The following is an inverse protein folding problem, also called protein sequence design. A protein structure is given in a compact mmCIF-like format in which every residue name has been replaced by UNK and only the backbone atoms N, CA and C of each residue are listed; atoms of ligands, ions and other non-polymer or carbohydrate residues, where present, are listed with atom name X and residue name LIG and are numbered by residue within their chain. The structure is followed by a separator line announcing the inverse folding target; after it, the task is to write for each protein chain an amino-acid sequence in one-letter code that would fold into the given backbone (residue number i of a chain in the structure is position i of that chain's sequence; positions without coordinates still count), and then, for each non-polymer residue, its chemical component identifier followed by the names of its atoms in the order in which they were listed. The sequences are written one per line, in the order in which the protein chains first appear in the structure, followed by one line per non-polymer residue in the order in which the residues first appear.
data_IF_595006077578
#
_entry.id   IF_595006077578
#
_cell.length_a   1.000
_cell.length_b   1.000
_cell.length_c   1.000
_cell.angle_alpha   90.00
_cell.angle_beta   90.00
_cell.angle_gamma   90.00
#
_symmetry.space_group_name_H-M   'P 1'
#
loop_
_entity.id
_entity.type
_entity.pdbx_description
1 polymer ?
#
# COMPACT_ATOMS: atom_id res chain seq x y z
N UNK A 1 17.65 -5.37 -22.52
CA UNK A 1 17.91 -7.03 -23.10
C UNK A 1 18.02 -7.69 -21.19
N UNK A 2 17.27 -8.45 -21.26
CA UNK A 2 16.45 -9.42 -20.71
C UNK A 2 17.72 -11.01 -20.86
N UNK A 3 18.02 -11.30 -20.46
CA UNK A 3 19.06 -12.89 -21.30
C UNK A 3 17.85 -13.83 -21.65
N UNK A 4 17.99 -14.80 -22.32
CA UNK A 4 17.51 -15.76 -22.40
C UNK A 4 17.98 -16.58 -21.42
N UNK A 5 16.55 -17.33 -20.75
CA UNK A 5 16.62 -18.44 -20.11
C UNK A 5 17.78 -18.71 -19.01
N UNK A 6 17.29 -17.94 -17.72
CA UNK A 6 17.36 -18.71 -16.47
C UNK A 6 15.74 -19.02 -16.04
N UNK A 7 15.75 -20.68 -15.89
CA UNK A 7 14.06 -21.01 -15.71
C UNK A 7 13.35 -20.53 -14.91
N UNK A 8 12.64 -19.57 -15.50
CA UNK A 8 11.39 -18.98 -15.04
C UNK A 8 10.91 -19.84 -14.20
N UNK A 9 11.22 -19.35 -12.38
CA UNK A 9 9.69 -20.66 -11.64
C UNK A 9 8.45 -19.69 -12.12
N UNK A 10 7.75 -20.72 -12.83
CA UNK A 10 6.22 -20.71 -12.73
C UNK A 10 5.62 -21.20 -11.70
N UNK A 11 4.74 -20.32 -11.19
CA UNK A 11 3.53 -21.10 -10.36
C UNK A 11 2.14 -21.15 -11.34
N UNK A 12 1.55 -22.09 -10.60
CA UNK A 12 0.06 -22.43 -11.62
C UNK A 12 -0.98 -22.67 -10.18
N UNK A 13 -2.02 -21.34 -10.50
CA UNK A 13 -3.17 -21.87 -10.09
C UNK A 13 -4.15 -22.51 -11.04
N UNK A 14 -5.45 -23.34 -9.97
CA UNK A 14 -6.32 -23.64 -10.58
C UNK A 14 -7.93 -22.94 -10.27
N UNK A 15 -8.47 -22.33 -11.12
CA UNK A 15 -10.62 -22.44 -10.92
C UNK A 15 -11.03 -23.31 -9.86
N UNK A 16 -10.84 -23.12 -9.17
CA UNK A 16 -12.12 -23.96 -8.12
C UNK A 16 -13.16 -24.66 -8.87
N UNK A 17 -13.73 -25.80 -8.88
CA UNK A 17 -14.74 -26.52 -9.47
C UNK A 17 -14.44 -26.78 -11.07
N UNK A 18 -13.26 -26.59 -11.48
CA UNK A 18 -12.84 -26.09 -13.14
C UNK A 18 -11.74 -27.23 -13.54
N UNK A 19 -10.99 -27.30 -14.87
CA UNK A 19 -9.91 -27.61 -15.48
C UNK A 19 -9.14 -26.11 -15.41
N UNK A 20 -9.67 -25.07 -15.37
CA UNK A 20 -8.98 -24.07 -15.98
C UNK A 20 -7.81 -23.51 -15.05
N UNK A 21 -6.61 -23.65 -15.68
CA UNK A 21 -5.14 -23.43 -14.94
C UNK A 21 -4.54 -22.06 -15.54
N UNK A 22 -3.95 -20.93 -14.61
CA UNK A 22 -3.74 -19.77 -14.90
C UNK A 22 -1.80 -20.11 -14.39
N UNK A 23 -1.09 -19.75 -15.27
CA UNK A 23 0.31 -20.09 -14.92
C UNK A 23 1.04 -18.84 -14.67
N UNK A 24 1.76 -18.49 -14.34
CA UNK A 24 2.50 -17.28 -14.00
C UNK A 24 4.19 -16.89 -13.64
N UNK A 25 4.89 -16.16 -13.82
CA UNK A 25 6.12 -16.11 -13.23
C UNK A 25 6.46 -15.28 -11.76
N UNK A 26 6.63 -16.26 -11.37
CA UNK A 26 6.27 -15.71 -9.50
C UNK A 26 7.33 -14.75 -9.68
N UNK A 27 8.65 -14.26 -10.72
CA UNK A 27 9.32 -12.49 -10.25
C UNK A 27 8.31 -11.46 -10.31
N UNK A 28 7.77 -12.01 -11.30
CA UNK A 28 6.45 -11.07 -12.24
C UNK A 28 5.19 -10.64 -10.84
N UNK A 29 4.85 -11.58 -10.71
CA UNK A 29 3.64 -11.55 -9.55
C UNK A 29 4.52 -10.38 -8.23
N UNK A 30 6.07 -10.77 -7.64
CA UNK A 30 6.78 -10.31 -6.55
C UNK A 30 7.09 -8.43 -7.38
N UNK A 31 6.72 -8.06 -8.69
CA UNK A 31 6.95 -7.09 -9.31
C UNK A 31 5.80 -6.19 -8.84
N UNK A 32 4.51 -7.25 -8.74
CA UNK A 32 3.26 -6.46 -8.98
C UNK A 32 2.91 -6.50 -7.45
N UNK A 33 3.40 -7.17 -6.55
CA UNK A 33 3.30 -6.90 -4.83
C UNK A 33 4.26 -6.22 -4.53
N UNK A 34 5.43 -5.92 -5.00
CA UNK A 34 6.18 -4.41 -4.80
C UNK A 34 5.92 -2.99 -5.53
N UNK A 35 4.74 -3.17 -6.77
CA UNK A 35 4.06 -1.45 -6.64
C UNK A 35 3.53 -1.41 -6.35
N UNK A 36 2.43 -2.22 -5.80
CA UNK A 36 0.65 -2.54 -5.13
C UNK A 36 0.97 -2.06 -3.87
N UNK A 37 2.17 -2.27 -2.98
CA UNK A 37 3.24 -2.13 -1.87
C UNK A 37 3.71 -1.06 -1.88
N UNK A 38 4.05 -0.54 -2.63
CA UNK A 38 4.46 1.28 -2.65
C UNK A 38 3.10 2.07 -2.88
N UNK A 39 2.51 1.78 -3.94
CA UNK A 39 0.78 2.76 -3.60
C UNK A 39 0.41 2.16 -2.62
N UNK A 40 -0.20 1.28 -1.60
CA UNK A 40 -0.45 1.64 -0.38
C UNK A 40 0.10 2.42 0.49
N UNK A 41 1.41 2.38 0.24
CA UNK A 41 2.52 3.16 1.98
C UNK A 41 2.61 4.31 1.08
N UNK A 42 2.04 4.91 0.29
CA UNK A 42 1.94 6.58 0.01
C UNK A 42 1.53 7.72 0.85
N UNK A 43 0.44 7.25 0.76
CA UNK A 43 -0.79 7.75 1.86
C UNK A 43 -1.29 7.38 3.11
N UNK A 44 -1.09 7.83 4.15
CA UNK A 44 -1.84 7.03 5.36
C UNK A 44 -3.55 7.10 5.03
N UNK A 45 -3.37 6.30 5.86
CA UNK A 45 -4.99 5.11 6.24
C UNK A 45 -5.52 4.35 5.16
N UNK A 46 -4.28 3.70 3.86
CA UNK A 46 -4.48 2.55 2.89
C UNK A 46 -4.11 3.23 1.57
N UNK A 47 -3.49 3.83 1.34
CA UNK A 47 -2.44 4.10 0.45
C UNK A 47 -3.88 5.11 -0.95
N UNK A 48 -2.52 4.63 -1.78
CA UNK A 48 -3.39 4.94 -3.65
C UNK A 48 -3.47 3.33 -4.20
N UNK A 49 -4.78 3.13 -4.49
CA UNK A 49 -4.43 1.92 -5.04
C UNK A 49 -4.35 2.22 -6.57
N UNK A 50 -3.95 1.22 -7.35
CA UNK A 50 -3.06 0.96 -8.44
C UNK A 50 -3.61 -0.18 -9.09
N UNK A 51 -4.04 -0.26 -10.33
CA UNK A 51 -4.14 -1.23 -11.50
C UNK A 51 -2.59 -1.54 -12.65
N UNK A 52 -2.89 -2.22 -13.17
CA UNK A 52 -2.36 -3.04 -14.56
C UNK A 52 -2.97 -3.82 -15.69
N UNK A 53 -2.38 -3.47 -16.81
CA UNK A 53 -2.79 -4.55 -17.82
C UNK A 53 -2.00 -5.68 -17.70
N UNK A 54 -2.19 -7.13 -17.61
CA UNK A 54 -1.90 -8.31 -18.01
C UNK A 54 -1.82 -9.02 -19.05
N UNK A 55 -0.24 -9.60 -19.71
CA UNK A 55 -0.63 -9.84 -21.27
C UNK A 55 0.34 -11.33 -20.98
N UNK A 56 -0.42 -12.57 -21.62
CA UNK A 56 -0.10 -13.57 -22.07
C UNK A 56 -0.75 -14.44 -23.33
N UNK A 57 -1.13 -15.52 -23.02
CA UNK A 57 -1.78 -16.38 -24.20
C UNK A 57 -2.75 -17.25 -23.11
N UNK A 58 -3.35 -17.37 -24.15
CA UNK A 58 -5.00 -18.24 -23.89
C UNK A 58 -4.62 -19.57 -24.71
N UNK A 59 -4.33 -20.81 -23.72
CA UNK A 59 -4.21 -22.32 -24.52
C UNK A 59 -5.89 -22.78 -23.85
N UNK A 60 -6.18 -23.78 -24.66
CA UNK A 60 -7.81 -24.32 -24.64
C UNK A 60 -7.90 -24.33 -22.86
N UNK A 61 -7.13 -25.03 -22.28
CA UNK A 61 -8.06 -24.78 -20.55
C UNK A 61 -6.26 -24.37 -19.58
N UNK A 62 -6.19 -23.18 -20.39
CA UNK A 62 -4.84 -22.96 -19.21
C UNK A 62 -4.71 -21.26 -19.84
N UNK A 63 -4.34 -20.53 -19.06
CA UNK A 63 -4.00 -18.85 -19.43
C UNK A 63 -2.07 -19.01 -18.61
N UNK A 64 -1.72 -18.48 -19.85
CA UNK A 64 -0.23 -18.13 -19.33
C UNK A 64 -0.08 -16.64 -19.32
N UNK A 65 0.18 -15.77 -18.23
CA UNK A 65 0.01 -15.19 -18.17
C UNK A 65 2.12 -14.60 -17.86
N UNK A 66 2.59 -13.66 -18.70
CA UNK A 66 4.15 -13.27 -19.06
C UNK A 66 4.66 -12.20 -18.70
N UNK A 67 3.67 -10.91 -19.08
CA UNK A 67 3.89 -9.55 -19.02
C UNK A 67 2.56 -8.92 -17.90
N UNK A 68 3.13 -7.90 -17.66
CA UNK A 68 2.19 -6.30 -17.13
C UNK A 68 2.47 -5.53 -17.39
N UNK A 69 1.94 -4.06 -17.70
CA UNK A 69 1.84 -2.64 -17.95
C UNK A 69 0.75 -2.35 -16.66
N UNK A 70 1.70 -1.30 -16.22
CA UNK A 70 1.12 -0.08 -15.04
C UNK A 70 0.10 0.36 -16.12
N UNK A 71 -1.89 0.49 -15.50
CA UNK A 71 -2.34 1.64 -16.13
C UNK A 71 -2.05 2.94 -15.71
N UNK A 72 -1.86 3.72 -16.02
CA UNK A 72 -2.01 5.21 -15.66
C UNK A 72 -3.66 5.41 -15.07
N UNK A 73 -3.48 6.43 -14.07
CA UNK A 73 -5.06 6.57 -13.29
C UNK A 73 -4.70 7.90 -12.47
N UNK A 74 -5.18 9.29 -12.72
CA UNK A 74 -5.30 10.67 -12.12
C UNK A 74 -5.55 10.58 -10.95
N UNK A 75 -6.70 9.30 -10.60
CA UNK A 75 -6.94 9.41 -9.43
C UNK A 75 -7.93 10.63 -8.66
N UNK A 76 -8.46 11.14 -9.76
CA UNK A 76 -9.58 12.39 -9.85
C UNK A 76 -10.48 12.03 -8.47
N UNK A 77 -11.14 10.53 -8.52
CA UNK A 77 -12.07 10.62 -7.33
C UNK A 77 -11.72 10.19 -5.92
N UNK A 78 -10.13 10.87 -6.11
CA UNK A 78 -9.33 10.14 -4.50
C UNK A 78 -8.79 8.74 -4.91
N UNK A 79 -8.47 8.12 -3.99
CA UNK A 79 -7.17 7.28 -3.61
C UNK A 79 -7.50 5.99 -3.96
N UNK A 80 -8.72 5.88 -4.62
CA UNK A 80 -9.30 4.59 -5.14
C UNK A 80 -9.51 4.35 -6.83
N UNK A 81 -9.16 2.99 -7.21
CA UNK A 81 -8.84 3.12 -8.46
C UNK A 81 -9.75 2.98 -9.54
N UNK A 82 -10.54 4.40 -9.91
CA UNK A 82 -11.74 4.76 -10.36
C UNK A 82 -11.06 5.27 -11.94
N UNK A 83 -11.02 4.70 -12.60
CA UNK A 83 -10.67 5.72 -13.21
C UNK A 83 -11.71 6.75 -14.21
N UNK A 84 -11.29 7.49 -14.87
CA UNK A 84 -11.79 8.58 -15.40
C UNK A 84 -12.09 8.37 -16.64
N UNK A 85 -13.48 9.28 -17.75
CA UNK A 85 -13.39 8.85 -18.91
C UNK A 85 -12.14 9.28 -19.84
N UNK A 86 -11.28 9.93 -19.44
CA UNK A 86 -9.22 10.16 -19.87
C UNK A 86 -8.94 8.87 -19.55
N UNK A 87 -8.97 8.78 -18.10
CA UNK A 87 -8.23 7.12 -18.06
C UNK A 87 -8.96 6.14 -18.57
N UNK A 88 -10.02 5.70 -19.15
CA UNK A 88 -10.18 5.01 -19.95
C UNK A 88 -9.99 5.09 -21.39
N UNK A 89 -10.12 6.19 -21.94
CA UNK A 89 -9.47 6.42 -22.93
C UNK A 89 -8.09 6.20 -23.55
N UNK A 90 -6.89 6.21 -22.78
CA UNK A 90 -5.71 6.09 -22.48
C UNK A 90 -5.57 4.79 -22.54
N UNK A 91 -6.42 4.61 -21.71
CA UNK A 91 -6.50 2.45 -21.14
C UNK A 91 -6.72 1.69 -22.94
N UNK A 92 -7.55 2.19 -23.58
CA UNK A 92 -7.89 2.42 -24.97
C UNK A 92 -7.24 2.09 -25.52
N UNK A 93 -6.21 2.85 -25.93
CA UNK A 93 -4.63 3.61 -26.58
C UNK A 93 -3.63 2.37 -26.60
N UNK A 94 -3.86 2.27 -24.61
CA UNK A 94 -2.58 1.28 -24.43
C UNK A 94 -2.33 0.24 -24.69
N UNK A 95 -3.84 -0.44 -24.88
CA UNK A 95 -4.47 -1.88 -25.30
C UNK A 95 -3.68 -1.56 -26.64
N UNK A 96 -4.37 -0.72 -27.60
CA UNK A 96 -3.98 -0.58 -29.13
C UNK A 96 -2.73 -0.73 -29.81
N UNK A 97 -1.97 0.18 -28.47
CA UNK A 97 -0.69 0.21 -28.99
C UNK A 97 0.29 -1.10 -28.18
N UNK A 98 -0.35 -2.06 -27.39
CA UNK A 98 0.63 -2.99 -27.19
C UNK A 98 0.88 -3.82 -28.35
N UNK A 99 -0.48 -4.07 -29.55
CA UNK A 99 0.32 -5.40 -30.28
C UNK A 99 0.94 -4.94 -31.65
N UNK A 100 2.22 -3.71 -31.42
CA UNK A 100 3.24 -3.19 -31.84
C UNK A 100 4.59 -3.22 -31.01
N UNK A 101 3.97 -3.34 -29.57
CA UNK A 101 4.96 -3.23 -28.88
C UNK A 101 6.19 -4.54 -28.90
N UNK A 102 7.12 -4.77 -29.39
CA UNK A 102 8.51 -5.82 -29.51
C UNK A 102 8.04 -6.38 -28.26
N UNK A 103 8.15 -6.20 -27.39
CA UNK A 103 8.50 -6.77 -25.96
C UNK A 103 7.32 -7.44 -25.82
N UNK A 104 6.12 -7.64 -26.47
CA UNK A 104 4.99 -8.07 -26.09
C UNK A 104 4.50 -8.35 -27.35
N UNK A 105 4.99 -8.66 -28.24
CA UNK A 105 5.59 -10.00 -29.86
C UNK A 105 4.24 -11.31 -28.80
N UNK A 106 3.86 -11.35 -30.28
CA UNK A 106 2.88 -12.85 -29.76
C UNK A 106 2.16 -12.89 -28.05
N UNK A 107 1.86 -11.76 -27.29
CA UNK A 107 1.18 -11.96 -26.64
C UNK A 107 0.08 -10.97 -26.34
N UNK A 108 -1.14 -11.64 -25.93
CA UNK A 108 -2.46 -10.60 -26.15
C UNK A 108 -2.92 -10.14 -24.86
N UNK A 109 -3.61 -8.67 -24.26
CA UNK A 109 -4.28 -8.49 -23.45
C UNK A 109 -5.30 -9.59 -22.61
N UNK A 110 -4.70 -10.15 -21.58
CA UNK A 110 -5.83 -11.22 -21.46
C UNK A 110 -6.32 -11.08 -19.73
N UNK A 111 -5.95 -9.42 -19.25
CA UNK A 111 -6.96 -8.96 -18.38
C UNK A 111 -6.09 -7.93 -17.95
N UNK A 112 -6.61 -7.37 -16.51
CA UNK A 112 -5.79 -6.80 -15.52
C UNK A 112 -5.84 -6.99 -14.38
N UNK A 113 -4.96 -6.57 -13.38
CA UNK A 113 -4.88 -6.59 -11.98
C UNK A 113 -5.41 -5.15 -11.42
N UNK A 114 -6.36 -5.33 -10.18
CA UNK A 114 -6.86 -3.90 -9.70
C UNK A 114 -6.00 -4.41 -7.83
N UNK A 115 -5.38 -3.10 -7.10
CA UNK A 115 -5.16 -3.32 -6.05
C UNK A 115 -6.45 -2.90 -5.07
N UNK A 116 -7.17 -3.51 -3.95
CA UNK A 116 -8.20 -2.94 -3.37
C UNK A 116 -7.29 -3.04 -1.93
N UNK A 117 -6.91 -1.53 -1.61
CA UNK A 117 -6.74 -1.58 -0.25
C UNK A 117 -7.28 -1.33 1.06
N UNK A 118 -8.32 -1.04 0.59
CA UNK A 118 -9.62 -0.92 1.59
C UNK A 118 -10.82 -1.66 1.41
N UNK A 119 -10.82 -2.39 0.41
CA UNK A 119 -12.06 -3.11 0.05
C UNK A 119 -11.92 -4.39 0.35
N UNK A 120 -12.77 -5.55 0.49
CA UNK A 120 -12.15 -6.92 0.46
C UNK A 120 -11.99 -7.49 -0.75
N UNK A 121 -11.52 -8.70 -1.28
CA UNK A 121 -10.93 -9.28 -2.65
C UNK A 121 -12.60 -9.66 -3.43
N UNK A 122 -13.06 -8.44 -3.50
CA UNK A 122 -14.50 -8.75 -4.29
C UNK A 122 -14.45 -7.59 -5.41
N UNK A 123 -14.82 -8.17 -6.53
CA UNK A 123 -15.01 -7.20 -7.96
C UNK A 123 -15.96 -6.29 -7.78
N UNK A 124 -15.87 -4.93 -7.63
CA UNK A 124 -17.80 -4.18 -7.46
C UNK A 124 -18.21 -3.97 -8.95
N UNK A 125 -19.27 -3.34 -9.17
CA UNK A 125 -20.23 -3.18 -10.46
C UNK A 125 -19.60 -2.78 -11.39
N UNK A 126 -18.96 -1.50 -11.33
CA UNK A 126 -18.25 -0.53 -11.83
C UNK A 126 -16.98 -1.18 -12.65
N UNK A 127 -15.91 -1.93 -11.49
CA UNK A 127 -15.41 -2.87 -12.20
C UNK A 127 -15.63 -4.09 -13.24
N UNK A 128 -16.57 -4.72 -12.74
CA UNK A 128 -17.45 -5.49 -13.84
C UNK A 128 -17.64 -5.04 -14.94
N UNK A 129 -18.28 -3.73 -14.99
CA UNK A 129 -19.14 -3.63 -16.41
C UNK A 129 -17.95 -2.75 -17.13
N UNK A 130 -16.80 -2.68 -16.54
CA UNK A 130 -15.90 -1.98 -17.53
C UNK A 130 -14.68 -2.81 -17.73
N UNK A 131 -14.46 -4.13 -17.29
CA UNK A 131 -13.54 -5.34 -17.36
C UNK A 131 -14.68 -5.77 -18.50
N UNK A 132 -16.30 -5.97 -18.70
CA UNK A 132 -16.96 -6.27 -19.84
C UNK A 132 -16.98 -5.65 -21.04
N UNK A 133 -16.71 -4.81 -21.05
CA UNK A 133 -16.47 -3.38 -22.19
C UNK A 133 -14.96 -3.41 -22.57
N UNK A 134 -13.62 -4.15 -22.01
CA UNK A 134 -12.73 -3.73 -22.57
C UNK A 134 -11.69 -5.25 -22.73
N UNK A 135 -12.81 -6.23 -21.93
CA UNK A 135 -11.47 -7.99 -22.02
C UNK A 135 -13.09 -8.38 -22.41
N UNK A 136 -13.59 -8.72 -23.58
CA UNK A 136 -14.94 -9.40 -24.31
C UNK A 136 -14.00 -10.84 -24.31
N UNK A 137 -14.96 -11.75 -24.38
CA UNK A 137 -14.90 -13.22 -24.35
C UNK A 137 -14.15 -13.67 -23.36
N UNK A 138 -14.21 -15.31 -23.68
CA UNK A 138 -14.04 -16.36 -22.55
C UNK A 138 -11.95 -15.88 -22.04
N UNK A 139 -11.58 -16.87 -20.42
CA UNK A 139 -10.18 -16.91 -20.66
C UNK A 139 -9.88 -15.39 -20.19
N UNK A 140 -10.34 -14.56 -19.81
CA UNK A 140 -9.92 -13.14 -19.33
C UNK A 140 -9.99 -12.94 -18.01
N UNK A 141 -9.19 -12.70 -17.22
CA UNK A 141 -9.36 -12.17 -16.10
C UNK A 141 -8.87 -11.47 -15.27
N UNK A 142 -9.27 -11.18 -14.21
CA UNK A 142 -9.12 -10.39 -13.26
C UNK A 142 -8.06 -10.50 -12.10
N UNK A 143 -7.10 -10.47 -11.76
CA UNK A 143 -6.19 -10.84 -10.46
C UNK A 143 -6.65 -8.87 -9.18
N UNK A 144 -7.35 -9.68 -8.37
CA UNK A 144 -7.55 -9.02 -7.30
C UNK A 144 -6.10 -9.21 -6.17
N UNK A 145 -5.45 -7.46 -5.90
CA UNK A 145 -4.57 -7.92 -5.33
C UNK A 145 -4.79 -6.95 -3.82
N UNK A 146 -4.70 -7.63 -2.50
CA UNK A 146 -5.28 -7.11 -1.06
C UNK A 146 -3.78 -6.58 -0.40
N UNK A 147 -3.02 -5.82 -0.76
CA UNK A 147 -2.14 -5.28 0.35
C UNK A 147 -2.40 -5.25 1.48
N UNK A 148 -2.02 -5.47 2.65
CA UNK A 148 -2.03 -5.59 4.18
C UNK A 148 -1.11 -5.10 5.07
N UNK A 149 -1.06 -4.19 6.09
CA UNK A 149 -0.33 -3.75 6.86
C UNK A 149 0.13 -4.85 7.85
N UNK A 150 1.62 -4.73 7.59
CA UNK A 150 2.17 -5.98 8.17
C UNK A 150 1.71 -7.26 8.46
N UNK A 151 1.18 -7.72 7.03
CA UNK A 151 0.73 -9.07 6.57
C UNK A 151 1.05 -9.86 5.37
N UNK A 152 1.23 -10.59 4.97
CA UNK A 152 1.58 -10.70 3.34
C UNK A 152 0.24 -10.19 2.67
N UNK A 153 0.72 -9.87 1.17
CA UNK A 153 0.02 -9.51 -0.04
C UNK A 153 -0.81 -10.50 -0.15
N UNK A 154 -2.05 -10.24 -0.48
CA UNK A 154 -3.30 -11.67 -0.62
C UNK A 154 -3.67 -11.33 -2.41
N UNK A 155 -3.76 -12.25 -2.81
CA UNK A 155 -4.26 -12.09 -4.49
C UNK A 155 -5.20 -12.97 -5.19
N UNK A 156 -6.04 -13.07 -5.47
CA UNK A 156 -7.16 -13.91 -5.96
C UNK A 156 -7.42 -13.65 -7.39
N UNK A 157 -7.44 -14.97 -8.28
CA UNK A 157 -7.61 -14.63 -9.46
C UNK A 157 -9.68 -14.67 -9.96
N UNK A 158 -9.82 -14.07 -10.99
CA UNK A 158 -11.44 -14.20 -11.30
C UNK A 158 -11.34 -13.95 -13.04
N UNK A 159 -11.67 -15.19 -13.29
CA UNK A 159 -11.29 -15.90 -14.47
C UNK A 159 -12.78 -16.23 -15.39
N UNK A 160 -12.95 -15.84 -16.61
CA UNK A 160 -14.65 -16.02 -16.96
C UNK A 160 -14.72 -17.24 -17.32
N UNK A 161 -14.85 -18.19 -17.28
CA UNK A 161 -15.45 -19.10 -17.54
C UNK A 161 -16.01 -18.97 -19.35
N UNK A 162 -15.73 -20.38 -19.87
CA UNK A 162 -16.55 -20.76 -21.50
C UNK A 162 -18.00 -19.82 -21.54
N UNK A 163 -18.69 -20.10 -20.71
CA UNK A 163 -20.23 -19.37 -20.34
C UNK A 163 -20.31 -18.23 -20.46
N UNK A 164 -19.15 -17.28 -20.26
CA UNK A 164 -18.89 -15.71 -20.25
C UNK A 164 -18.88 -15.22 -19.15
N UNK A 165 -19.70 -16.69 -17.84
CA UNK A 165 -19.52 -15.59 -16.36
C UNK A 165 -18.21 -16.27 -15.60
N UNK A 166 -18.13 -14.75 -14.77
CA UNK A 166 -17.33 -14.47 -13.79
C UNK A 166 -17.96 -14.73 -12.70
N UNK A 167 -17.25 -14.90 -11.74
CA UNK A 167 -17.36 -15.43 -10.08
C UNK A 167 -16.66 -13.74 -9.76
N UNK A 168 -16.98 -13.49 -8.98
CA UNK A 168 -16.75 -11.84 -8.48
C UNK A 168 -16.24 -11.71 -6.94
N UNK A 169 -16.75 -12.64 -6.45
CA UNK A 169 -16.05 -12.55 -4.97
C UNK A 169 -14.75 -13.79 -5.42
N UNK A 170 -13.17 -13.30 -5.04
CA UNK A 170 -12.12 -13.95 -4.43
C UNK A 170 -11.76 -14.59 -3.21
N UNK A 171 -12.64 -14.16 -2.10
CA UNK A 171 -12.17 -14.11 -0.72
C UNK A 171 -11.67 -15.19 -0.24
N UNK A 172 -12.25 -16.53 -1.03
CA UNK A 172 -12.54 -17.20 -0.36
C UNK A 172 -11.36 -18.47 -0.89
N UNK A 173 -10.99 -17.87 -2.07
CA UNK A 173 -9.75 -18.29 -2.88
C UNK A 173 -8.50 -17.59 -3.30
N UNK A 174 -8.27 -16.48 -2.11
CA UNK A 174 -7.44 -15.86 -2.08
C UNK A 174 -5.62 -16.69 -1.64
N UNK A 175 -4.40 -16.34 -2.19
CA UNK A 175 -3.69 -17.14 -1.93
C UNK A 175 -2.33 -15.80 -1.73
N UNK A 176 -1.48 -16.38 -0.99
CA UNK A 176 -0.26 -15.55 -0.83
C UNK A 176 1.17 -16.13 -2.00
N UNK A 177 1.93 -15.16 -1.98
CA UNK A 177 2.87 -15.64 -2.97
C UNK A 177 3.95 -16.47 -2.16
N UNK A 178 4.27 -17.27 -3.41
CA UNK A 178 5.45 -18.34 -2.47
C UNK A 178 6.57 -17.56 -2.68
N UNK A 179 7.40 -17.40 -1.31
CA UNK A 179 8.94 -16.81 -0.89
C UNK A 179 9.71 -17.54 -2.08
N UNK A 180 10.34 -16.14 -2.77
CA UNK A 180 11.88 -16.57 -3.48
C UNK A 180 12.66 -17.61 -3.03
N UNK A 181 12.44 -18.94 -3.90
CA UNK A 181 13.64 -20.27 -3.05
C UNK A 181 12.67 -21.23 -2.51
N UNK A 182 11.43 -20.67 -2.15
CA UNK A 182 10.57 -22.04 -1.89
C UNK A 182 9.61 -22.88 -2.83
N UNK A 183 9.41 -22.40 -3.97
CA UNK A 183 8.62 -22.61 -5.00
C UNK A 183 9.04 -23.87 -5.96
N UNK A 184 10.38 -24.15 -5.59
CA UNK A 184 10.69 -25.52 -6.65
C UNK A 184 10.62 -26.83 -5.34
N UNK A 185 9.99 -27.08 -4.33
CA UNK A 185 9.83 -27.94 -3.28
C UNK A 185 8.27 -28.53 -3.59
N UNK A 186 7.27 -27.47 -3.76
CA UNK A 186 5.74 -27.91 -3.59
C UNK A 186 5.18 -28.56 -4.74
N UNK A 187 5.95 -28.19 -5.64
CA UNK A 187 5.21 -28.87 -7.15
C UNK A 187 5.57 -30.49 -6.98
N UNK A 188 6.58 -30.71 -6.91
CA UNK A 188 7.22 -32.38 -6.58
C UNK A 188 6.85 -33.21 -5.70
N UNK A 189 6.35 -32.58 -4.62
CA UNK A 189 5.80 -33.19 -3.46
C UNK A 189 4.48 -33.48 -3.18
N UNK A 190 3.53 -32.65 -3.89
CA UNK A 190 1.90 -32.73 -3.58
C UNK A 190 1.40 -34.19 -4.81
N UNK A 191 2.42 -34.06 -6.24
CA UNK A 191 2.88 -35.38 -6.72
C UNK A 191 2.96 -36.35 -5.61
N UNK A 192 3.52 -36.86 -5.16
CA UNK A 192 4.19 -37.70 -4.46
C UNK A 192 3.21 -38.52 -3.38
N UNK A 193 2.67 -37.67 -2.96
CA UNK A 193 1.72 -37.49 -1.82
C UNK A 193 0.26 -38.88 -1.72
N UNK A 194 0.24 -38.80 -3.42
CA UNK A 194 -0.83 -39.58 -3.67
C UNK A 194 -0.32 -40.87 -4.21
N UNK A 195 0.89 -41.59 -4.21
CA UNK A 195 0.99 -42.70 -3.82
C UNK A 195 1.71 -43.24 -2.67
N UNK A 196 0.91 -44.38 -2.01
CA UNK A 196 0.51 -44.25 -0.69
C UNK A 196 1.02 -45.62 -0.83
N UNK A 197 2.65 -45.79 0.10
CA UNK A 197 2.96 -47.31 -0.02
C UNK A 197 2.11 -48.07 1.36
N UNK A 198 1.13 -48.90 0.61
CA UNK A 198 0.27 -49.99 1.86
C UNK A 198 1.15 -50.55 2.71
N UNK A 199 2.05 -49.90 3.97
CA UNK A 199 2.16 -51.09 5.07
C UNK A 199 3.20 -50.50 5.75
N UNK A 200 2.06 -49.77 7.27
CA UNK A 200 2.71 -49.81 8.57
C UNK A 200 2.22 -50.86 9.71
N UNK A 201 2.80 -51.79 10.42
CA UNK A 201 2.75 -52.21 11.11
C UNK A 201 1.58 -51.52 12.27
N UNK A 202 0.70 -52.47 12.79
CA UNK A 202 -0.33 -52.09 13.81
C UNK A 202 0.36 -52.23 15.16
N UNK A 203 -0.01 -51.31 15.82
CA UNK A 203 0.42 -51.01 17.12
C UNK A 203 -1.21 -50.85 18.27
N UNK A 204 -1.09 -51.49 19.07
CA UNK A 204 -2.53 -52.13 19.19
C UNK A 204 -3.18 -50.57 20.38
N UNK A 205 -4.55 -50.66 20.13
CA UNK A 205 -5.08 -50.04 21.11
C UNK A 205 -5.46 -50.21 22.10
N UNK A 206 -5.66 -48.93 23.32
CA UNK A 206 -6.09 -48.99 24.15
C UNK A 206 -7.54 -49.60 24.98
N UNK A 207 -7.70 -50.58 25.32
CA UNK A 207 -9.21 -50.97 25.80
C UNK A 207 -9.53 -50.09 26.69
N UNK A 208 -10.89 -49.76 26.51
CA UNK A 208 -12.51 -48.66 26.88
C UNK A 208 -12.69 -49.96 27.54
N UNK A 209 -13.36 -49.67 28.97
CA UNK A 209 -13.88 -50.57 29.73
C UNK A 209 -15.66 -50.68 29.13
N UNK A 210 -16.65 -51.57 29.05
CA UNK A 210 -18.22 -51.29 29.01
C UNK A 210 -18.68 -51.11 29.67
N UNK A 211 -19.92 -50.09 29.64
CA UNK A 211 -20.89 -49.55 30.79
C UNK A 211 -22.09 -50.07 29.82
N UNK A 212 -22.78 -51.11 30.54
CA UNK A 212 -24.18 -51.21 30.04
C UNK A 212 -25.35 -50.28 29.66
N UNK A 213 -26.44 -50.42 28.98
CA UNK A 213 -27.12 -49.19 28.57
C UNK A 213 -28.35 -49.00 29.50
N UNK A 214 -29.07 -48.07 29.65
CA UNK A 214 -30.10 -47.83 30.41
C UNK A 214 -30.66 -46.71 29.16
N UNK A 215 -32.11 -47.30 28.68
CA UNK A 215 -33.52 -46.44 28.84
C UNK A 215 -33.62 -45.35 28.59
N UNK A 216 -34.51 -44.74 27.40
CA UNK A 216 -35.17 -43.45 26.83
C UNK A 216 -36.07 -43.38 28.01
N UNK A 217 -36.15 -41.71 28.15
CA UNK A 217 -37.34 -41.13 28.54
C UNK A 217 -37.50 -40.18 27.86
N UNK A 218 -38.50 -39.55 27.13
CA UNK A 218 -38.54 -38.46 25.96
C UNK A 218 -39.67 -37.54 26.96
N UNK A 219 -39.08 -36.38 26.65
CA UNK A 219 -40.02 -35.05 27.49
C UNK A 219 -39.51 -33.61 26.09
N UNK A 220 -40.50 -33.61 25.58
CA UNK A 220 -40.66 -31.73 24.87
C UNK A 220 -40.49 -30.86 25.97
N UNK A 221 -40.47 -29.53 25.58
CA UNK A 221 -41.09 -28.23 25.63
C UNK A 221 -40.26 -26.83 25.85
N UNK A 222 -40.33 -26.46 24.88
CA UNK A 222 -40.65 -25.01 24.76
C UNK A 222 -39.74 -23.90 25.68
N UNK A 223 -38.80 -22.76 25.46
CA UNK A 223 -39.49 -21.34 24.99
C UNK A 223 -38.89 -20.49 24.28
N UNK A 224 -39.87 -19.55 23.37
CA UNK A 224 -39.33 -18.69 22.66
C UNK A 224 -38.40 -17.51 23.04
N UNK A 225 -37.57 -16.93 22.15
CA UNK A 225 -37.39 -15.20 22.40
C UNK A 225 -36.25 -15.32 21.21
N UNK A 226 -36.93 -14.65 20.10
CA UNK A 226 -37.24 -13.40 19.38
C UNK A 226 -35.99 -12.45 20.05
N UNK A 227 -34.90 -12.03 19.06
CA UNK A 227 -34.35 -10.64 19.13
C UNK A 227 -34.16 -10.38 17.81
N UNK A 228 -35.37 -9.13 17.24
CA UNK A 228 -35.49 -9.06 16.11
C UNK A 228 -34.24 -7.25 16.16
N UNK A 229 -32.99 -7.69 14.68
CA UNK A 229 -32.37 -6.40 14.47
C UNK A 229 -34.10 -5.36 13.99
N UNK A 230 -33.64 -3.90 14.49
CA UNK A 230 -33.81 -2.95 13.77
C UNK A 230 -33.05 -2.78 13.15
N UNK A 231 -32.87 -2.06 11.56
CA UNK A 231 -32.34 -1.63 10.60
C UNK A 231 -33.04 -0.32 10.65
N UNK A 232 -32.17 0.89 10.53
CA UNK A 232 -32.29 2.30 10.09
C UNK A 232 -30.91 2.78 9.42
N UNK A 233 -31.65 2.78 7.95
CA UNK A 233 -30.85 3.88 6.78
C UNK A 233 -31.11 5.37 7.23
N UNK A 234 -29.31 5.35 7.21
CA UNK A 234 -28.80 7.05 7.44
C UNK A 234 -28.66 7.37 6.15
N UNK A 235 -29.74 8.29 5.60
CA UNK A 235 -29.60 9.26 5.05
C UNK A 235 -29.22 10.24 4.79
N UNK A 236 -28.01 10.30 3.47
CA UNK A 236 -27.34 11.81 4.01
C UNK A 236 -27.77 13.46 3.38
N UNK A 237 -27.57 14.30 3.47
CA UNK A 237 -28.10 15.38 2.71
C UNK A 237 -27.14 15.92 1.95
N UNK A 238 -27.25 16.21 0.07
CA UNK A 238 -26.45 16.31 -0.87
C UNK A 238 -25.93 17.93 -0.60
N UNK A 239 -24.52 18.66 -0.57
CA UNK A 239 -24.30 19.43 -0.64
C UNK A 239 -25.17 20.62 -1.76
N UNK A 240 -25.22 21.81 -1.25
CA UNK A 240 -25.30 22.81 -2.51
C UNK A 240 -24.45 22.50 -3.59
N UNK A 241 -25.00 22.75 -5.02
CA UNK A 241 -23.99 23.35 -6.14
C UNK A 241 -23.95 24.78 -5.71
N UNK A 242 -22.91 25.20 -5.59
CA UNK A 242 -22.48 26.93 -6.52
C UNK A 242 -22.19 26.99 -7.72
N UNK A 243 -22.27 27.88 -8.73
CA UNK A 243 -21.26 27.91 -10.00
C UNK A 243 -20.30 29.10 -9.47
N UNK A 244 -19.23 28.84 -10.16
CA UNK A 244 -18.26 30.01 -10.23
C UNK A 244 -18.66 31.43 -10.81
N UNK A 245 -17.66 32.56 -10.88
CA UNK A 245 -17.49 33.49 -11.22
C UNK A 245 -16.06 33.20 -12.00
N UNK A 246 -15.83 33.02 -13.40
CA UNK A 246 -14.62 33.52 -14.53
C UNK A 246 -14.82 34.90 -14.33
N UNK A 247 -13.28 35.38 -14.02
CA UNK A 247 -12.57 35.98 -15.08
C UNK A 247 -11.94 37.56 -14.37
N UNK A 248 -10.85 37.89 -14.82
CA UNK A 248 -9.80 37.86 -15.90
C UNK A 248 -8.36 38.79 -15.10
N UNK A 249 -7.29 38.23 -16.25
CA UNK A 249 -6.22 39.17 -16.33
C UNK A 249 -5.62 40.39 -16.11
N UNK A 250 -4.64 40.43 -15.09
CA UNK A 250 -3.69 41.77 -15.97
C UNK A 250 -2.89 41.87 -14.79
N UNK A 251 -1.26 41.81 -15.42
CA UNK A 251 0.02 42.01 -15.15
C UNK A 251 0.32 43.86 -15.42
N UNK A 252 1.36 44.49 -14.49
CA UNK A 252 1.55 45.47 -13.99
C UNK A 252 2.21 46.50 -14.59
N UNK A 253 2.16 47.78 -14.15
CA UNK A 253 2.47 48.79 -14.51
C UNK A 253 3.48 49.74 -13.61
N UNK A 254 4.85 50.30 -13.79
CA UNK A 254 5.97 50.64 -13.13
C UNK A 254 5.60 52.20 -12.45
N UNK A 255 6.50 52.45 -11.15
CA UNK A 255 6.77 53.57 -10.87
C UNK A 255 6.28 54.52 -9.48
N UNK A 256 7.21 54.85 -8.91
CA UNK A 256 8.89 55.76 -8.81
C UNK A 256 8.74 56.38 -6.88
N UNK A 257 10.28 56.22 -6.90
CA UNK A 257 10.20 56.23 -5.59
C UNK A 257 9.98 58.16 -4.80
N UNK A 258 9.84 57.84 -3.39
CA UNK A 258 10.33 59.31 -2.70
C UNK A 258 10.26 59.80 -1.53
N UNK A 259 10.95 59.44 -0.38
CA UNK A 259 11.59 60.57 0.59
C UNK A 259 10.87 61.31 1.70
N UNK A 260 10.90 60.36 2.83
CA UNK A 260 11.45 61.07 4.61
C UNK A 260 10.16 62.05 5.01
N UNK A 261 10.09 61.63 6.05
CA UNK A 261 9.65 62.18 7.41
C UNK A 261 10.65 63.00 7.80
N UNK A 262 10.10 64.36 8.40
CA UNK A 262 10.20 64.37 10.14
C UNK A 262 9.21 64.75 10.68
N UNK A 263 8.75 64.02 12.20
CA UNK A 263 8.36 64.78 13.52
C UNK A 263 8.47 66.35 13.88
N UNK A 264 7.07 66.40 14.19
CA UNK A 264 6.99 67.22 15.79
C UNK A 264 5.98 66.92 16.24
N UNK A 265 6.50 67.34 17.95
CA UNK A 265 5.11 66.39 19.07
C UNK A 265 4.63 67.76 19.65
N UNK A 266 3.49 67.61 20.84
CA UNK A 266 2.82 68.49 21.20
C UNK A 266 2.08 69.71 21.81
N UNK A 267 1.09 69.80 21.60
CA UNK A 267 0.14 69.77 23.40
C UNK A 267 -0.90 69.80 23.84
N UNK A 268 -1.36 69.30 24.46
CA UNK A 268 -2.58 69.66 25.64
C UNK A 268 -4.15 69.35 25.15
N UNK A 269 -4.36 68.88 26.13
CA UNK A 269 -5.66 68.73 26.91
C UNK A 269 -6.99 69.26 26.84
N UNK A 270 -8.48 68.64 26.58
CA UNK A 270 -9.81 69.49 26.49
C UNK A 270 -9.69 70.61 27.25
N UNK A 271 -11.25 71.10 26.54
CA UNK A 271 -12.52 70.64 27.17
C UNK A 271 -13.68 70.35 26.18
N UNK A 272 -14.76 69.27 27.13
CA UNK A 272 -15.85 69.21 26.24
C UNK A 272 -16.74 70.33 26.16
N UNK A 273 -17.87 70.72 25.19
CA UNK A 273 -19.05 71.24 25.62
C UNK A 273 -20.51 69.75 25.34
N UNK A 274 -21.22 70.22 25.85
CA UNK A 274 -22.81 69.90 25.86
C UNK A 274 -23.25 69.59 24.56
N UNK A 275 -24.02 69.08 24.59
CA UNK A 275 -25.44 68.15 23.81
C UNK A 275 -26.03 70.11 24.00
N UNK A 276 -26.29 70.02 22.56
CA UNK A 276 -27.80 70.96 22.11
C UNK A 276 -28.14 70.16 20.99
N UNK A 277 -29.71 69.79 21.42
CA UNK A 277 -30.48 69.26 20.48
C UNK A 277 -31.07 70.45 19.14
N UNK A 278 -31.08 69.96 18.26
CA UNK A 278 -31.38 70.72 16.90
C UNK A 278 -31.94 69.78 15.62
N UNK A 279 -32.80 69.57 15.29
CA UNK A 279 -33.62 68.99 14.21
C UNK A 279 -33.14 70.68 13.13
N UNK A 280 -32.75 69.50 12.00
CA UNK A 280 -33.08 70.62 10.60
C UNK A 280 -32.27 70.55 9.87
N UNK A 281 -31.89 69.36 8.47
CA UNK A 281 -31.81 69.84 7.27
C UNK A 281 -30.77 69.53 6.59
N UNK A 282 -30.06 68.72 5.83
CA UNK A 282 -29.94 68.08 4.72
C UNK A 282 -28.20 68.84 4.46
N UNK A 283 -27.36 67.80 3.62
CA UNK A 283 -25.93 67.92 3.06
C UNK A 283 -25.25 66.65 3.07
N UNK A 284 -25.40 66.70 1.77
CA UNK A 284 -23.89 65.50 1.53
C UNK A 284 -22.71 64.88 2.26
N UNK A 285 -22.08 63.54 2.87
CA UNK A 285 -21.42 62.62 2.50
C UNK A 285 -21.40 61.44 3.31
N UNK A 286 -21.26 60.68 2.40
CA UNK A 286 -21.27 59.20 2.88
C UNK A 286 -19.93 58.36 1.61
N UNK A 287 -18.93 58.47 1.36
CA UNK A 287 -18.17 57.60 0.45
C UNK A 287 -16.80 56.96 1.04
N UNK A 288 -16.07 58.59 1.57
CA UNK A 288 -14.88 58.02 1.62
C UNK A 288 -13.96 57.39 3.10
N UNK A 289 -14.95 57.48 3.82
CA UNK A 289 -14.63 56.94 5.37
C UNK A 289 -14.51 55.04 5.12
N UNK A 290 -15.16 54.65 4.90
CA UNK A 290 -15.44 53.23 4.39
C UNK A 290 -14.32 52.50 3.79
N UNK A 291 -13.69 53.15 2.56
CA UNK A 291 -12.75 52.67 2.05
C UNK A 291 -11.63 52.31 2.46
N UNK A 292 -11.07 53.23 3.59
CA UNK A 292 -10.11 53.67 4.25
C UNK A 292 -9.63 52.67 5.03
N UNK A 293 -11.07 52.18 5.83
CA UNK A 293 -10.97 51.42 6.97
C UNK A 293 -10.90 49.28 6.45
N UNK A 294 -11.32 49.57 5.02
CA UNK A 294 -11.45 48.40 4.14
C UNK A 294 -10.22 47.74 3.68
N UNK A 295 -9.57 49.11 3.27
CA UNK A 295 -7.77 48.57 2.52
C UNK A 295 -7.09 48.16 3.73
N UNK A 296 -7.32 48.84 4.65
CA UNK A 296 -6.27 48.30 6.08
C UNK A 296 -6.57 47.24 6.65
N UNK A 297 -7.90 46.63 6.69
CA UNK A 297 -8.03 45.47 7.06
C UNK A 297 -7.24 44.14 5.92
N UNK A 298 -7.62 44.54 4.62
CA UNK A 298 -7.33 43.69 3.70
C UNK A 298 -5.93 43.40 3.20
N UNK A 299 -4.74 44.70 4.14
CA UNK A 299 -3.37 44.34 4.01
C UNK A 299 -2.96 43.38 5.31
N UNK A 300 -3.79 43.65 6.00
CA UNK A 300 -3.44 42.81 7.38
C UNK A 300 -4.16 41.63 7.10
N UNK A 301 -4.73 40.84 7.14
CA UNK A 301 -4.69 39.36 6.26
C UNK A 301 -4.12 39.22 5.27
N UNK A 302 -3.42 39.89 4.25
CA UNK A 302 -2.46 39.28 3.21
C UNK A 302 -1.59 39.14 3.99
N UNK A 303 -1.01 40.07 5.07
CA UNK A 303 0.51 39.70 5.56
C UNK A 303 0.03 38.47 7.03
N UNK A 304 -0.80 38.40 7.56
CA UNK A 304 -1.21 36.78 8.36
C UNK A 304 -1.43 36.32 7.38
N UNK A 305 -2.12 35.73 5.98
CA UNK A 305 -1.89 34.73 5.27
C UNK A 305 -0.15 34.58 4.84
N UNK A 306 0.65 35.27 4.84
CA UNK A 306 2.06 35.31 4.19
C UNK A 306 2.68 34.56 5.27
N UNK A 307 2.72 35.17 6.47
CA UNK A 307 3.48 34.34 7.53
C UNK A 307 2.65 32.93 7.97
N UNK A 308 1.66 32.69 7.87
CA UNK A 308 1.02 31.75 7.67
C UNK A 308 1.75 30.58 6.50
N UNK A 309 1.79 31.06 5.37
CA UNK A 309 2.20 30.49 4.33
C UNK A 309 4.30 30.21 4.74
N UNK A 310 4.60 30.60 5.05
CA UNK A 310 5.96 30.88 5.50
C UNK A 310 6.18 30.16 6.51
N UNK A 311 5.50 29.85 7.38
CA UNK A 311 5.54 28.95 8.52
C UNK A 311 5.38 28.17 7.89
N UNK A 312 4.04 27.19 7.43
CA UNK A 312 3.74 26.24 6.88
C UNK A 312 5.24 25.25 5.90
N UNK A 313 5.85 26.20 5.32
CA UNK A 313 7.09 25.90 4.38
C UNK A 313 8.10 25.67 5.05
N UNK A 314 8.46 26.81 6.26
CA UNK A 314 9.38 26.44 7.46
C UNK A 314 8.93 25.64 7.89
N UNK A 315 8.20 24.89 8.46
CA UNK A 315 7.59 23.19 9.30
C UNK A 315 8.07 22.44 8.10
N UNK A 316 7.61 22.39 7.12
CA UNK A 316 7.45 21.52 6.03
C UNK A 316 9.08 21.04 5.64
N UNK A 317 9.85 22.33 5.79
CA UNK A 317 11.68 21.89 5.67
C UNK A 317 12.38 21.85 6.47
N UNK A 318 12.24 21.80 8.21
CA UNK A 318 12.32 21.26 8.84
C UNK A 318 12.51 19.99 9.07
N UNK A 319 10.91 19.46 9.16
CA UNK A 319 10.26 18.16 9.17
C UNK A 319 11.06 17.22 8.23
N UNK A 320 11.02 17.87 6.50
CA UNK A 320 12.24 16.61 5.72
C UNK A 320 13.63 17.26 6.07
N UNK A 321 13.90 18.08 6.97
CA UNK A 321 15.20 17.71 7.23
C UNK A 321 15.33 16.94 8.66
N UNK A 322 14.83 16.86 8.97
CA UNK A 322 14.58 15.97 10.30
C UNK A 322 14.72 14.33 9.23
N UNK A 323 13.72 14.06 8.71
CA UNK A 323 13.33 12.98 8.14
C UNK A 323 14.62 12.29 7.34
N UNK A 324 15.65 13.22 6.40
CA UNK A 324 16.80 12.78 6.04
C UNK A 324 17.88 12.57 6.74
N UNK A 325 17.90 13.16 8.48
CA UNK A 325 18.47 12.60 9.23
C UNK A 325 17.82 10.95 9.54
N UNK A 326 17.54 10.43 9.17
CA UNK A 326 16.90 9.04 9.96
C UNK A 326 17.72 8.12 9.67
N UNK A 327 18.05 7.31 10.02
CA UNK A 327 18.89 5.90 9.64
C UNK A 327 17.81 4.99 8.82
N UNK A 328 18.89 4.75 8.42
CA UNK A 328 18.04 3.90 7.11
C UNK A 328 17.43 2.39 7.95
N UNK A 329 16.48 2.22 7.51
CA UNK A 329 15.19 1.28 8.19
C UNK A 329 15.55 -0.06 8.03
N UNK A 330 16.27 -0.11 6.77
CA UNK A 330 17.31 -1.76 6.48
C UNK A 330 18.82 -1.56 7.11
N UNK A 331 19.08 -2.10 7.75
CA UNK A 331 20.25 -2.67 8.13
C UNK A 331 20.89 -3.54 7.30
N UNK A 332 21.92 -3.30 5.84
CA UNK A 332 22.83 -3.96 5.33
C UNK A 332 23.92 -4.81 5.97
N UNK A 333 23.37 -6.36 6.29
CA UNK A 333 24.63 -7.49 6.84
C UNK A 333 25.64 -7.89 5.55
N UNK A 334 26.12 -7.56 6.32
CA UNK A 334 27.90 -8.74 5.53
C UNK A 334 28.15 -9.80 6.35
N UNK A 335 28.35 -11.50 5.52
CA UNK A 335 29.03 -12.05 6.06
C UNK A 335 30.34 -12.03 5.81
N UNK A 336 31.12 -12.77 6.94
CA UNK A 336 33.03 -12.83 6.25
C UNK A 336 33.08 -14.36 7.07
N UNK A 337 33.24 -15.14 6.39
CA UNK A 337 33.58 -16.48 6.68
C UNK A 337 35.18 -16.63 8.07
N UNK A 338 35.46 -16.36 8.87
CA UNK A 338 36.49 -16.70 9.80
C UNK A 338 36.33 -17.69 10.73
N UNK A 339 37.15 -19.02 10.41
CA UNK A 339 37.62 -19.97 11.21
C UNK A 339 37.82 -19.98 12.68
N UNK A 340 36.78 -20.09 13.54
CA UNK A 340 36.03 -21.44 13.95
C UNK A 340 34.29 -20.98 13.50
N UNK A 341 34.57 -19.76 13.03
CA UNK A 341 32.79 -19.12 12.90
C UNK A 341 32.33 -18.66 11.77
N UNK A 342 31.47 -17.54 11.97
CA UNK A 342 31.01 -16.47 11.05
C UNK A 342 31.23 -14.77 12.25
N UNK A 343 31.87 -13.78 10.79
CA UNK A 343 31.71 -12.73 11.20
C UNK A 343 30.74 -12.20 10.79
N UNK A 344 29.85 -11.38 11.54
CA UNK A 344 28.91 -10.73 10.70
C UNK A 344 29.04 -9.13 11.02
N UNK A 345 28.94 -7.91 9.84
CA UNK A 345 29.82 -6.90 9.87
C UNK A 345 27.90 -6.09 9.54
N UNK A 346 28.20 -4.90 9.97
CA UNK A 346 26.82 -3.67 9.58
C UNK A 346 27.47 -2.14 9.45
N UNK A 347 27.13 -1.50 8.54
CA UNK A 347 27.70 -0.08 8.87
C UNK A 347 27.46 0.83 10.55
N UNK A 348 28.66 1.26 10.92
CA UNK A 348 28.70 1.85 12.43
C UNK A 348 27.41 2.56 13.10
N UNK A 349 27.15 3.44 12.25
CA UNK A 349 26.34 4.46 12.42
C UNK A 349 24.92 3.84 12.71
N UNK A 350 24.32 2.81 12.55
CA UNK A 350 23.15 2.09 12.90
C UNK A 350 23.27 1.43 14.29
N UNK A 351 24.44 1.65 14.82
CA UNK A 351 24.46 0.42 15.85
C UNK A 351 25.20 1.42 17.54
N UNK A 352 26.13 2.23 16.73
CA UNK A 352 26.78 2.92 17.76
C UNK A 352 26.16 3.98 18.87
N UNK A 353 24.67 4.44 18.20
CA UNK A 353 23.94 5.63 18.99
C UNK A 353 23.25 4.71 19.16
N UNK A 354 22.62 3.27 19.22
CA UNK A 354 20.83 2.82 19.64
C UNK A 354 21.21 2.64 21.19
N UNK A 355 20.35 2.92 21.33
CA UNK A 355 20.36 2.25 23.40
C UNK A 355 19.92 0.87 23.08
N UNK A 356 19.21 0.65 22.25
CA UNK A 356 18.75 -1.26 21.78
C UNK A 356 19.44 -1.74 20.35
N UNK A 357 20.55 -2.77 20.56
CA UNK A 357 20.64 -3.34 19.67
C UNK A 357 20.80 -4.86 20.32
N UNK A 358 20.21 -5.97 18.92
CA UNK A 358 20.31 -7.07 19.57
C UNK A 358 19.94 -8.03 18.09
N UNK A 359 20.78 -8.95 18.04
CA UNK A 359 21.42 -10.03 17.43
C UNK A 359 20.26 -11.35 17.36
N UNK A 360 19.69 -11.81 16.69
CA UNK A 360 19.03 -13.11 16.70
C UNK A 360 19.44 -13.70 16.03
N UNK A 361 19.54 -15.16 15.72
CA UNK A 361 20.35 -16.27 15.29
C UNK A 361 18.87 -17.81 15.23
N UNK A 362 18.59 -17.69 13.86
CA UNK A 362 17.82 -19.04 14.06
C UNK A 362 16.14 -18.82 14.56
N UNK A 363 15.83 -17.57 14.51
CA UNK A 363 14.54 -17.42 15.06
C UNK A 363 14.48 -17.59 16.52
N UNK A 364 16.12 -17.58 17.05
CA UNK A 364 15.74 -17.65 18.52
C UNK A 364 16.07 -16.52 19.33
N UNK A 365 15.97 -16.91 20.59
CA UNK A 365 16.10 -15.70 21.52
C UNK A 365 17.11 -14.35 21.09
N UNK A 366 16.86 -12.97 21.18
CA UNK A 366 17.89 -11.60 20.61
C UNK A 366 18.52 -11.76 21.76
N UNK A 367 19.96 -11.59 21.38
CA UNK A 367 20.91 -11.48 22.50
C UNK A 367 21.79 -10.52 21.70
N UNK A 368 21.90 -9.90 23.05
CA UNK A 368 22.10 -8.10 23.27
C UNK A 368 23.54 -7.86 22.75
N UNK A 369 23.43 -6.80 21.71
CA UNK A 369 25.26 -6.42 21.58
C UNK A 369 25.68 -5.61 22.63
N UNK A 370 26.98 -6.20 22.75
CA UNK A 370 27.74 -5.68 23.60
C UNK A 370 28.06 -3.97 23.38
N UNK A 371 28.80 -3.18 23.99
CA UNK A 371 29.46 -2.05 23.74
C UNK A 371 30.24 -1.99 22.64
N UNK A 372 31.33 -2.89 22.47
CA UNK A 372 32.33 -3.12 21.72
C UNK A 372 31.76 -3.58 20.34
N UNK A 373 31.29 -4.35 20.23
CA UNK A 373 30.31 -4.71 19.29
C UNK A 373 29.53 -4.14 18.40
N UNK A 374 28.33 -3.25 19.05
CA UNK A 374 27.85 -1.72 18.77
C UNK A 374 28.90 -0.68 18.07
N UNK A 375 30.23 -0.66 18.82
CA UNK A 375 31.29 0.18 17.74
C UNK A 375 32.41 -0.40 16.92
N UNK A 376 32.76 -1.32 17.05
CA UNK A 376 33.01 -2.16 15.70
C UNK A 376 32.39 -3.07 14.42
N UNK A 377 31.18 -2.24 14.66
CA UNK A 377 30.05 -2.81 13.76
C UNK A 377 29.98 -4.17 13.67
N UNK A 378 30.73 -5.28 14.34
CA UNK A 378 30.53 -6.45 13.38
C UNK A 378 30.20 -7.38 14.96
N UNK A 379 29.83 -8.43 14.66
CA UNK A 379 30.06 -9.36 15.94
C UNK A 379 30.16 -10.85 15.73
N UNK A 380 30.88 -11.44 16.62
CA UNK A 380 31.23 -13.19 15.97
C UNK A 380 30.34 -13.99 16.57
N UNK A 381 29.55 -14.82 15.65
CA UNK A 381 28.38 -15.77 15.62
C UNK A 381 29.20 -16.96 15.93
N UNK A 382 30.06 -17.89 16.77
CA UNK A 382 29.90 -19.15 16.68
C UNK A 382 28.40 -20.30 16.23
N UNK A 383 27.65 -20.29 15.45
CA UNK A 383 27.19 -21.43 14.91
C UNK A 383 27.71 -22.48 14.37
N UNK A 384 27.47 -23.70 14.32
CA UNK A 384 27.81 -25.06 13.82
C UNK A 384 26.99 -25.07 13.06
N UNK A 385 26.21 -24.64 12.16
CA UNK A 385 25.29 -25.52 11.33
C UNK A 385 25.58 -24.49 9.44
N UNK A 386 25.37 -25.44 8.48
CA UNK A 386 25.49 -25.62 7.66
C UNK A 386 24.27 -24.06 6.46
N UNK A 387 23.58 -23.86 7.74
CA UNK A 387 22.24 -22.71 7.48
C UNK A 387 21.98 -21.86 8.13
N UNK A 388 22.28 -20.50 8.49
CA UNK A 388 22.20 -19.43 9.50
C UNK A 388 21.08 -18.32 9.16
N UNK A 389 20.17 -18.46 10.22
CA UNK A 389 19.72 -16.66 9.35
C UNK A 389 19.88 -15.94 10.94
N UNK A 390 20.46 -15.05 10.18
CA UNK A 390 20.64 -13.28 10.97
C UNK A 390 19.97 -12.49 11.36
N UNK A 391 19.69 -12.09 12.21
CA UNK A 391 19.13 -10.95 12.09
C UNK A 391 19.75 -10.06 13.14
N UNK A 392 19.68 -8.72 12.94
CA UNK A 392 19.83 -7.51 13.57
C UNK A 392 18.76 -6.22 13.68
N UNK A 393 18.37 -6.37 15.10
CA UNK A 393 17.71 -5.86 15.56
C UNK A 393 17.92 -4.64 16.19
N UNK A 394 17.62 -3.38 15.83
CA UNK A 394 18.19 -2.12 16.12
C UNK A 394 16.87 -1.43 16.49
N UNK A 395 16.61 -0.45 17.70
CA UNK A 395 15.65 -0.01 18.16
C UNK A 395 16.34 1.86 18.88
N UNK A 396 15.80 2.85 17.38
CA UNK A 396 16.26 4.04 17.61
C UNK A 396 14.89 4.82 18.20
N UNK A 397 15.07 5.78 18.66
CA UNK A 397 14.28 6.70 19.50
C UNK A 397 13.22 7.78 18.42
N UNK A 398 13.02 7.21 17.42
CA UNK A 398 12.01 7.63 16.43
C UNK A 398 11.81 6.47 15.12
N UNK A 399 12.27 5.68 15.34
CA UNK A 399 12.41 4.16 14.44
C UNK A 399 13.06 3.20 14.79
N UNK A 400 12.70 1.39 14.62
CA UNK A 400 12.85 0.43 14.32
C UNK A 400 13.72 0.43 13.31
N UNK A 401 15.07 -0.07 13.32
CA UNK A 401 15.66 -0.46 11.86
C UNK A 401 15.98 -2.39 12.05
N UNK A 402 16.11 -2.92 10.88
CA UNK A 402 16.42 -4.46 11.07
C UNK A 402 17.37 -4.51 9.76
N UNK A 403 18.00 -5.36 9.86
CA UNK A 403 18.74 -6.49 8.73
C UNK A 403 18.56 -7.54 8.77
N UNK A 404 18.21 -8.67 8.17
CA UNK A 404 18.32 -9.89 8.24
C UNK A 404 19.57 -10.33 6.94
N UNK A 405 20.16 -11.54 7.20
CA UNK A 405 21.02 -12.44 6.20
C UNK A 405 20.52 -13.97 6.53
N UNK A 406 20.93 -14.55 5.86
CA UNK A 406 20.77 -15.56 5.31
C UNK A 406 22.21 -16.54 5.14
N UNK A 407 23.13 -17.02 6.02
CA UNK A 407 24.36 -17.87 5.04
C UNK A 407 23.86 -19.15 5.17
N UNK A 408 24.44 -19.85 4.00
CA UNK A 408 24.28 -21.04 3.52
C UNK A 408 25.86 -21.71 3.47
N UNK A 409 25.89 -22.66 3.69
CA UNK A 409 27.63 -23.40 3.11
C UNK A 409 27.15 -24.27 2.43
N UNK A 410 27.70 -24.00 1.05
CA UNK A 410 27.37 -24.41 0.15
C UNK A 410 28.54 -25.87 0.25
N UNK A 411 27.49 -27.02 0.49
CA UNK A 411 28.45 -28.17 0.17
C UNK A 411 29.30 -28.44 -0.71
N UNK A 412 30.33 -28.81 -0.35
CA UNK A 412 31.42 -29.52 -1.40
C UNK A 412 30.98 -30.69 -1.41
N UNK A 413 29.84 -30.88 -2.74
CA UNK A 413 29.55 -32.64 -3.46
C UNK A 413 31.32 -32.54 -3.74
N UNK A 414 31.47 -33.98 -2.91
CA UNK A 414 32.46 -34.95 -3.47
C UNK A 414 32.04 -36.05 -4.30
#
# INVERSE_FOLDING_TARGET
MTPPDAATQLATWTQPGTSLAVSYPVALFHEIDFLVNEGYRRIPHGGIEVGGLVFGRVEEDAVRIQAFRMIECEHAAGPSFILSERDVAALGEQIAKAAGDPELEGLEAIGWFIAHTRSPLIMNDREASLFDAIFPGASKLTLLVKPERFKPTLFAFLVRGESGAMLRDGTQHAFILPLPGRAGRGADEVRRETEMPRNAPQMPSPVIPPREPATAVDAQETVREHVRNPTTPIEFPAPPRNAMPVETETDPELADAGQADPAEEPPAAAPKPQYTDRRGATGFAPARAARVVRDDTQRSNAQFALILFISAVLGCAVGYWAYLQLPSAVIPLTISIQPPGVTVSWPAEQTRKAAYAAMRINDGEPVLLSSKDKEAANSRVNASGDNLKIELIVRHWMRDSRGIVRFVRAGVRR
#
